data_IF_939380240203
#
_entry.id   IF_939380240203
#
_cell.length_a   1.000
_cell.length_b   1.000
_cell.length_c   1.000
_cell.angle_alpha   90.00
_cell.angle_beta   90.00
_cell.angle_gamma   90.00
#
_symmetry.space_group_name_H-M   'P 1'
#
loop_
_entity.id
_entity.type
_entity.pdbx_description
1 polymer ?
#
# COMPACT_ATOMS: atom_id res chain seq x y z
N UNK A 1 17.29 9.12 -36.26
CA UNK A 1 18.46 9.75 -34.87
C UNK A 1 17.91 9.88 -33.82
N UNK A 2 18.10 9.33 -32.62
CA UNK A 2 17.47 9.56 -31.47
C UNK A 2 18.06 10.46 -30.42
N UNK A 3 17.68 11.80 -29.79
CA UNK A 3 18.10 12.06 -29.01
C UNK A 3 18.45 11.83 -27.07
N UNK A 4 19.43 10.78 -27.31
CA UNK A 4 19.40 10.26 -26.00
C UNK A 4 19.61 11.52 -24.77
N UNK A 5 19.07 10.23 -23.84
CA UNK A 5 18.72 10.89 -22.63
C UNK A 5 20.04 11.99 -21.67
N UNK A 6 19.89 13.23 -22.11
CA UNK A 6 21.13 13.83 -21.50
C UNK A 6 21.10 14.12 -19.60
N UNK A 7 21.88 13.54 -19.58
CA UNK A 7 22.62 13.31 -17.91
C UNK A 7 23.24 14.50 -18.07
N UNK A 8 22.53 16.15 -17.53
CA UNK A 8 23.07 17.14 -16.95
C UNK A 8 24.06 16.38 -15.50
N UNK A 9 25.38 15.81 -16.00
CA UNK A 9 26.57 15.33 -14.78
C UNK A 9 26.73 16.61 -15.05
N UNK A 10 26.99 17.56 -14.30
CA UNK A 10 28.20 18.37 -14.13
C UNK A 10 29.62 18.04 -13.21
N UNK A 11 30.24 17.77 -14.35
CA UNK A 11 31.11 17.06 -14.29
C UNK A 11 32.57 18.28 -13.73
N UNK A 12 32.49 18.44 -12.85
CA UNK A 12 34.03 19.24 -12.15
C UNK A 12 34.87 18.66 -12.28
N UNK A 13 35.65 18.14 -12.61
CA UNK A 13 36.83 17.82 -12.80
C UNK A 13 37.90 17.93 -11.82
N UNK A 14 37.77 17.11 -11.06
CA UNK A 14 38.81 17.06 -9.57
C UNK A 14 38.93 15.43 -9.12
N UNK A 15 40.08 14.68 -9.68
CA UNK A 15 40.73 14.17 -9.13
C UNK A 15 40.41 13.03 -7.98
N UNK A 16 40.60 12.12 -8.13
CA UNK A 16 40.39 10.83 -6.75
C UNK A 16 39.22 10.80 -6.00
N UNK A 17 38.80 10.11 -5.94
CA UNK A 17 37.27 9.04 -5.13
C UNK A 17 36.01 9.79 -5.81
N UNK A 18 36.10 8.35 -6.71
CA UNK A 18 34.81 8.58 -7.70
C UNK A 18 33.59 7.78 -6.25
N UNK A 19 33.20 9.07 -5.38
CA UNK A 19 32.07 8.76 -4.65
C UNK A 19 30.63 8.48 -5.51
N UNK A 20 30.50 7.13 -5.54
CA UNK A 20 29.18 6.55 -5.98
C UNK A 20 28.29 7.89 -6.29
N UNK A 21 28.04 8.77 -7.09
CA UNK A 21 26.68 9.64 -7.17
C UNK A 21 25.88 8.77 -7.56
N UNK A 22 25.39 7.96 -6.56
CA UNK A 22 23.93 7.82 -6.90
C UNK A 22 22.59 8.80 -7.30
N UNK A 23 22.96 8.88 -8.78
CA UNK A 23 21.52 9.60 -9.34
C UNK A 23 20.49 8.45 -9.50
N UNK A 24 19.64 9.24 -8.62
CA UNK A 24 18.32 8.07 -8.68
C UNK A 24 17.86 8.56 -9.85
N UNK A 25 16.85 8.02 -10.22
CA UNK A 25 15.88 8.12 -11.82
C UNK A 25 15.33 9.34 -11.49
N UNK A 26 15.25 10.65 -11.99
CA UNK A 26 14.42 11.35 -11.59
C UNK A 26 13.68 11.87 -12.84
N UNK A 27 12.65 11.84 -13.29
CA UNK A 27 11.76 11.87 -13.97
C UNK A 27 11.78 13.31 -14.72
N UNK A 28 12.21 12.67 -16.40
CA UNK A 28 12.06 14.21 -17.22
C UNK A 28 10.25 14.89 -16.95
N UNK A 29 10.26 15.58 -16.67
CA UNK A 29 8.79 16.48 -16.29
C UNK A 29 8.83 16.66 -17.65
N UNK A 30 7.39 15.96 -18.05
CA UNK A 30 6.96 15.79 -19.79
C UNK A 30 5.88 17.11 -19.19
N UNK A 31 6.11 17.83 -19.87
CA UNK A 31 5.58 19.31 -19.99
C UNK A 31 4.00 19.51 -19.67
N UNK A 32 3.19 18.42 -19.70
CA UNK A 32 1.66 18.67 -19.56
C UNK A 32 1.45 17.96 -17.94
N UNK A 33 0.67 18.93 -17.36
CA UNK A 33 0.29 19.01 -16.13
C UNK A 33 -1.35 18.99 -16.01
N UNK A 34 -1.68 17.42 -15.76
CA UNK A 34 -3.03 17.18 -15.83
C UNK A 34 -3.63 17.66 -14.65
N UNK A 35 -3.07 18.25 -13.55
CA UNK A 35 -3.68 18.33 -12.69
C UNK A 35 -4.32 17.66 -11.52
N UNK A 36 -4.15 15.92 -11.50
CA UNK A 36 -4.35 14.74 -11.07
C UNK A 36 -3.19 15.00 -9.65
N UNK A 37 -2.03 15.21 -9.62
CA UNK A 37 -1.59 15.32 -8.52
C UNK A 37 -2.00 16.63 -7.42
N UNK A 38 -2.71 17.82 -7.94
CA UNK A 38 -3.42 18.81 -7.19
C UNK A 38 -4.07 18.14 -6.76
N UNK A 39 -5.42 17.61 -6.98
CA UNK A 39 -6.56 16.49 -6.73
C UNK A 39 -6.10 15.76 -5.48
N UNK A 40 -4.81 14.81 -5.16
CA UNK A 40 -4.14 14.35 -4.00
C UNK A 40 -4.00 14.92 -3.40
N UNK A 41 -3.30 16.42 -3.67
CA UNK A 41 -3.04 17.47 -2.70
C UNK A 41 -3.64 17.55 -1.18
N UNK A 42 -4.81 17.99 -1.29
CA UNK A 42 -5.39 18.18 -0.19
C UNK A 42 -5.33 17.10 0.55
N UNK A 43 -5.36 15.68 0.55
CA UNK A 43 -5.28 14.13 1.24
C UNK A 43 -4.34 14.18 1.21
N UNK A 44 -2.82 14.16 0.78
CA UNK A 44 -2.03 14.16 1.73
C UNK A 44 -0.67 14.35 2.41
N UNK A 45 -0.83 13.39 3.59
CA UNK A 45 0.30 13.93 4.76
C UNK A 45 1.59 13.69 4.27
N UNK A 46 2.28 14.18 4.46
CA UNK A 46 3.59 14.55 4.45
C UNK A 46 4.54 13.90 5.70
N UNK A 47 5.66 13.24 5.00
CA UNK A 47 6.66 12.81 6.26
C UNK A 47 6.75 13.64 7.40
N UNK A 48 7.26 14.91 7.31
CA UNK A 48 7.44 15.75 8.32
C UNK A 48 5.86 16.01 8.98
N UNK A 49 4.60 16.16 8.46
CA UNK A 49 2.96 15.98 9.11
C UNK A 49 2.66 15.08 10.12
N UNK A 50 3.56 13.81 9.81
CA UNK A 50 2.71 12.09 10.82
C UNK A 50 3.84 12.30 11.13
N UNK A 51 5.68 13.20 11.34
CA UNK A 51 6.12 12.70 12.39
C UNK A 51 7.18 11.88 12.49
N UNK A 52 7.29 11.49 10.60
CA UNK A 52 8.65 10.67 10.57
C UNK A 52 9.63 10.92 10.89
N UNK A 53 10.29 9.00 11.46
CA UNK A 53 11.45 9.12 11.32
C UNK A 53 12.28 9.35 10.29
N UNK A 54 13.63 10.09 9.96
CA UNK A 54 14.56 9.55 8.96
C UNK A 54 14.73 7.86 8.87
N UNK A 55 15.30 7.58 7.43
CA UNK A 55 15.51 6.52 7.46
C UNK A 55 17.08 6.49 8.23
N UNK A 56 17.31 5.05 8.56
CA UNK A 56 18.61 4.95 9.18
C UNK A 56 19.84 4.35 8.53
N UNK A 57 19.72 4.80 7.36
CA UNK A 57 21.02 4.14 6.07
C UNK A 57 20.81 4.79 4.93
N UNK A 58 21.43 4.56 3.94
CA UNK A 58 20.60 5.50 2.28
C UNK A 58 19.94 3.89 1.64
N UNK A 59 18.65 4.49 1.02
CA UNK A 59 17.52 3.73 0.68
C UNK A 59 18.76 4.04 -1.17
N UNK A 60 18.36 2.54 -1.41
CA UNK A 60 18.39 2.57 -2.97
C UNK A 60 17.55 3.04 -3.65
N UNK A 61 18.19 3.42 -4.82
CA UNK A 61 16.91 4.40 -5.84
C UNK A 61 16.91 3.39 -7.10
N UNK A 62 15.43 3.60 -7.69
CA UNK A 62 14.75 3.17 -9.00
C UNK A 62 15.92 3.63 -9.81
N UNK A 63 16.09 2.95 -10.40
CA UNK A 63 16.68 3.42 -12.69
C UNK A 63 15.79 3.69 -13.64
N UNK A 64 14.73 3.41 -13.05
CA UNK A 64 13.11 3.53 -14.39
C UNK A 64 12.37 3.59 -13.92
N UNK A 65 11.39 4.35 -14.67
CA UNK A 65 9.32 4.54 -13.90
C UNK A 65 9.36 3.48 -13.13
N UNK A 66 8.73 2.77 -12.38
CA UNK A 66 8.29 1.29 -12.00
C UNK A 66 6.71 1.19 -12.80
N UNK A 67 6.82 -0.14 -13.11
CA UNK A 67 5.72 -0.51 -14.08
C UNK A 67 4.67 -1.55 -13.36
N UNK A 68 4.92 -1.73 -12.10
CA UNK A 68 4.25 -2.52 -11.06
C UNK A 68 3.43 -1.65 -9.70
N UNK A 69 2.34 -1.94 -9.62
CA UNK A 69 1.91 -1.50 -8.46
C UNK A 69 1.45 -2.84 -7.08
N UNK A 70 1.40 -2.75 -6.25
CA UNK A 70 1.40 -4.10 -5.35
C UNK A 70 0.59 -3.52 -4.31
N UNK A 71 -0.90 -3.94 -4.18
CA UNK A 71 -1.78 -3.01 -3.42
C UNK A 71 -1.58 -4.47 -1.62
N UNK A 72 -1.36 -3.57 -0.94
CA UNK A 72 -1.47 -4.63 0.41
C UNK A 72 -2.21 -4.18 1.38
N UNK A 73 -3.16 -5.12 2.56
CA UNK A 73 -3.39 -4.15 3.93
C UNK A 73 -2.35 -4.40 4.72
N UNK A 74 -2.42 -3.40 5.69
CA UNK A 74 -1.23 -3.17 6.65
C UNK A 74 -1.38 -4.91 8.04
N UNK A 75 -2.50 -5.35 7.77
CA UNK A 75 -3.18 -6.28 8.79
C UNK A 75 -3.44 -5.84 10.54
N UNK A 76 -3.46 -4.35 10.54
CA UNK A 76 -3.14 -4.22 12.15
C UNK A 76 -5.13 -3.28 11.98
N UNK A 77 -5.38 -2.90 12.79
CA UNK A 77 -6.64 -2.54 13.28
C UNK A 77 -6.60 -0.94 12.84
N UNK A 78 -8.29 -0.93 11.31
CA UNK A 78 -7.87 0.70 11.16
C UNK A 78 -8.05 1.50 11.85
N UNK A 79 -7.73 2.78 11.49
CA UNK A 79 -8.28 4.08 11.92
C UNK A 79 -8.95 5.06 11.09
N UNK A 80 -9.60 5.98 12.01
CA UNK A 80 -10.91 6.49 11.61
C UNK A 80 -10.35 8.19 11.60
N UNK A 81 -9.45 8.62 12.85
CA UNK A 81 -9.60 10.13 13.14
C UNK A 81 -7.98 10.15 12.20
N UNK A 82 -7.66 11.01 11.81
CA UNK A 82 -6.00 11.93 11.17
C UNK A 82 -5.31 11.67 12.45
N UNK A 83 -5.35 11.81 13.44
CA UNK A 83 -4.86 11.33 15.22
C UNK A 83 -4.39 9.85 14.93
N UNK A 84 -5.30 8.82 15.24
CA UNK A 84 -5.31 7.82 15.23
C UNK A 84 -4.12 7.19 13.88
N UNK A 85 -4.52 7.91 12.42
CA UNK A 85 -3.60 7.53 11.14
C UNK A 85 -2.89 8.02 11.21
N UNK A 86 -2.01 8.66 11.95
CA UNK A 86 -0.87 9.29 12.26
C UNK A 86 -0.07 8.24 12.95
N UNK A 87 -0.86 8.03 14.10
CA UNK A 87 0.28 7.32 15.11
C UNK A 87 0.22 5.90 14.35
N UNK A 88 -0.68 5.32 13.87
CA UNK A 88 -0.71 3.77 13.35
C UNK A 88 0.42 3.62 12.08
N UNK A 89 0.50 5.20 11.20
CA UNK A 89 1.83 5.34 10.29
C UNK A 89 3.00 4.65 11.12
N UNK A 90 3.11 5.93 11.89
CA UNK A 90 4.26 6.23 12.68
C UNK A 90 4.78 4.68 13.55
N UNK A 91 3.75 4.23 14.11
CA UNK A 91 3.50 2.78 14.70
C UNK A 91 4.49 1.42 13.71
N UNK A 92 3.86 1.64 12.97
CA UNK A 92 4.20 0.24 11.72
C UNK A 92 5.99 0.65 10.94
N UNK A 93 6.15 2.17 10.90
CA UNK A 93 7.41 2.60 10.68
C UNK A 93 8.35 2.19 12.23
N UNK A 94 7.76 2.19 12.99
CA UNK A 94 8.38 1.80 14.34
C UNK A 94 8.82 0.14 14.45
N UNK A 95 7.61 -0.68 13.91
CA UNK A 95 7.95 -2.27 13.73
C UNK A 95 9.25 -2.45 12.99
N UNK A 96 8.62 -1.46 11.82
CA UNK A 96 9.86 -2.00 10.55
C UNK A 96 10.96 -1.59 10.22
N UNK A 97 11.35 -0.25 11.21
CA UNK A 97 12.68 0.03 11.64
C UNK A 97 13.44 -0.93 12.64
N UNK A 98 12.13 -0.89 13.47
CA UNK A 98 13.26 -1.61 15.12
C UNK A 98 13.16 -3.11 15.59
N UNK A 99 12.01 -3.70 14.32
CA UNK A 99 11.64 -5.26 15.09
C UNK A 99 12.17 -6.21 13.22
N UNK A 100 11.96 -5.45 12.49
CA UNK A 100 12.56 -6.00 10.65
C UNK A 100 13.86 -5.28 10.53
N UNK A 101 14.45 -4.39 11.21
CA UNK A 101 15.57 -3.99 10.91
C UNK A 101 15.59 -3.24 9.34
N UNK A 102 14.50 -2.68 9.01
CA UNK A 102 14.32 -1.92 7.80
C UNK A 102 15.08 -0.66 7.95
N UNK A 103 15.43 -0.15 7.04
CA UNK A 103 16.10 1.53 6.67
C UNK A 103 15.19 2.27 7.58
N UNK A 104 13.80 2.10 6.50
CA UNK A 104 12.30 3.06 7.25
C UNK A 104 11.11 2.31 6.34
N UNK A 105 9.84 2.62 7.07
CA UNK A 105 9.14 1.89 6.36
C UNK A 105 8.78 1.75 4.81
N UNK A 106 7.97 0.12 5.38
CA UNK A 106 8.57 -0.54 3.44
C UNK A 106 7.56 -0.01 2.35
N UNK A 107 6.35 0.62 2.89
CA UNK A 107 5.81 1.21 1.80
C UNK A 107 5.86 2.10 1.36
N UNK A 108 5.44 2.60 -0.01
CA UNK A 108 5.70 4.18 -0.67
C UNK A 108 4.24 4.87 -0.09
N UNK A 109 3.07 4.74 -0.10
CA UNK A 109 2.19 4.87 0.67
C UNK A 109 1.20 4.41 1.40
N UNK A 110 0.60 5.06 2.57
CA UNK A 110 -0.40 4.34 3.35
C UNK A 110 -1.91 5.20 3.01
N UNK A 111 -2.80 4.44 3.06
CA UNK A 111 -4.33 4.71 3.31
C UNK A 111 -5.18 4.74 4.47
N UNK A 112 -5.30 6.20 5.20
CA UNK A 112 -5.80 5.94 6.40
C UNK A 112 -7.63 6.01 6.60
N UNK A 113 -8.54 5.28 7.14
CA UNK A 113 -10.01 5.11 7.11
C UNK A 113 -10.39 6.46 7.18
N UNK A 114 -9.31 7.54 7.62
CA UNK A 114 -9.84 8.94 7.77
C UNK A 114 -9.90 9.77 6.18
N UNK A 115 -9.53 8.90 4.84
CA UNK A 115 -9.73 9.29 3.80
C UNK A 115 -8.40 10.43 3.18
N UNK A 116 -7.23 9.72 4.22
CA UNK A 116 -6.15 10.76 3.60
C UNK A 116 -4.99 9.33 3.29
N UNK A 117 -3.89 10.08 3.01
CA UNK A 117 -2.75 9.21 2.12
C UNK A 117 -1.86 9.59 3.03
N UNK A 118 -0.66 8.65 3.57
CA UNK A 118 0.32 8.86 4.12
C UNK A 118 1.79 8.89 3.58
N UNK A 119 2.52 9.31 3.32
CA UNK A 119 3.71 9.24 2.83
C UNK A 119 4.60 8.50 3.27
N UNK A 120 4.81 7.32 2.87
CA UNK A 120 6.09 6.93 3.47
C UNK A 120 7.63 7.01 2.45
N UNK A 121 7.77 5.69 1.58
CA UNK A 121 9.41 6.39 1.04
C UNK A 121 8.78 7.20 -0.13
N UNK A 122 9.74 7.78 -0.27
CA UNK A 122 9.79 8.87 -1.77
C UNK A 122 9.52 7.55 -2.89
N UNK A 123 8.87 8.23 -3.80
CA UNK A 123 8.39 7.81 -5.34
C UNK A 123 9.81 7.47 -6.07
N UNK A 124 11.03 7.98 -5.99
CA UNK A 124 11.91 7.38 -6.43
C UNK A 124 12.84 6.20 -5.82
N UNK A 125 12.48 6.07 -4.34
CA UNK A 125 13.60 5.01 -3.89
C UNK A 125 12.84 3.45 -3.42
N UNK A 126 13.65 2.50 -3.97
CA UNK A 126 13.26 0.99 -3.60
C UNK A 126 12.48 0.92 -2.10
N UNK A 127 11.20 -0.18 -2.53
CA UNK A 127 10.38 -0.13 -1.11
C UNK A 127 11.26 -1.32 -0.52
N UNK A 128 10.79 -2.07 1.04
CA UNK A 128 10.72 -2.91 1.52
C UNK A 128 9.33 -3.85 1.52
N UNK A 129 8.41 -3.52 0.85
CA UNK A 129 6.94 -4.47 1.03
C UNK A 129 6.90 -5.63 0.44
N UNK A 130 7.65 -6.17 -0.95
CA UNK A 130 7.41 -7.17 -1.02
C UNK A 130 8.46 -7.48 -2.02
N UNK A 131 9.39 -8.97 -1.19
CA UNK A 131 10.24 -9.42 -1.72
C UNK A 131 10.21 -10.03 -2.94
N UNK A 132 11.65 -9.81 -3.64
CA UNK A 132 11.90 -9.65 -5.07
C UNK A 132 11.37 -8.72 -6.35
N UNK A 133 10.30 -8.05 -5.54
CA UNK A 133 9.49 -7.25 -6.54
C UNK A 133 10.26 -5.52 -6.15
N UNK A 134 10.17 -5.26 -4.74
CA UNK A 134 10.60 -4.00 -4.40
C UNK A 134 11.13 -3.10 -5.86
N UNK A 135 12.20 -4.15 -5.93
CA UNK A 135 13.43 -2.86 -7.05
C UNK A 135 12.51 -2.28 -8.37
N UNK A 136 11.32 -2.54 -8.91
CA UNK A 136 10.76 -2.40 -9.88
C UNK A 136 8.97 -2.09 -9.49
N UNK A 137 8.53 -1.72 -8.29
CA UNK A 137 7.02 -1.86 -8.26
C UNK A 137 7.12 -0.80 -6.81
N UNK A 138 5.88 -0.25 -6.26
CA UNK A 138 5.28 0.71 -5.34
C UNK A 138 4.04 -0.20 -4.90
N UNK A 139 4.69 -0.03 -4.02
CA UNK A 139 3.55 -0.14 -3.01
C UNK A 139 3.01 0.40 -2.23
N UNK A 140 1.74 0.41 -2.02
CA UNK A 140 0.31 1.11 -1.19
C UNK A 140 -0.46 0.16 -0.58
N UNK A 141 -0.20 0.64 0.51
CA UNK A 141 -1.19 -0.23 1.89
C UNK A 141 -2.39 0.33 2.25
N UNK A 142 -2.99 -0.44 2.29
CA UNK A 142 -4.58 0.37 2.97
C UNK A 142 -4.56 -0.19 4.65
N UNK A 143 -4.55 0.73 5.43
CA UNK A 143 -4.10 1.02 7.24
C UNK A 143 -5.97 0.31 7.47
N UNK A 144 -5.25 -1.24 8.48
CA UNK A 144 -6.39 -2.08 8.68
C UNK A 144 -6.13 -3.59 8.21
N UNK A 145 -7.14 -4.09 8.86
CA UNK A 145 -7.43 -5.68 7.90
C UNK A 145 -8.47 -5.78 7.55
N UNK A 146 -8.05 -6.44 6.07
CA UNK A 146 -9.48 -6.70 4.93
C UNK A 146 -9.93 -7.98 4.63
N UNK A 147 -9.37 -8.72 5.49
CA UNK A 147 -9.94 -10.32 4.95
C UNK A 147 -11.15 -10.20 4.74
N UNK A 148 -11.84 -10.17 5.90
CA UNK A 148 -13.17 -10.22 5.84
C UNK A 148 -14.20 -8.94 5.65
N UNK A 149 -13.75 -7.84 5.62
CA UNK A 149 -14.38 -6.57 5.47
C UNK A 149 -13.38 -5.68 4.12
N UNK A 150 -14.52 -5.21 3.48
CA UNK A 150 -14.24 -4.64 2.17
C UNK A 150 -13.15 -3.39 3.13
N UNK A 151 -12.37 -2.32 2.89
CA UNK A 151 -12.22 -1.32 2.57
C UNK A 151 -13.10 -0.67 2.49
N UNK A 152 -13.23 0.72 3.29
CA UNK A 152 -14.11 2.23 2.77
C UNK A 152 -13.97 2.60 1.73
N UNK A 153 -15.07 2.51 0.91
CA UNK A 153 -14.86 3.46 -0.73
C UNK A 153 -13.80 4.39 -0.29
N UNK A 154 -13.87 5.17 0.55
CA UNK A 154 -12.83 6.81 0.23
C UNK A 154 -11.62 6.13 0.52
N UNK A 155 -10.83 5.04 0.94
CA UNK A 155 -9.89 4.54 0.75
C UNK A 155 -9.16 4.18 -0.91
N UNK A 156 -10.19 3.67 -1.55
CA UNK A 156 -10.15 3.01 -2.50
C UNK A 156 -10.43 4.39 -3.91
N UNK A 157 -10.58 5.28 -3.86
CA UNK A 157 -10.93 6.45 -4.35
C UNK A 157 -9.63 6.71 -4.35
N UNK A 158 -8.77 6.73 -3.31
CA UNK A 158 -7.30 7.77 -3.10
C UNK A 158 -6.40 6.81 -4.37
N UNK A 159 -6.29 5.19 -3.80
CA UNK A 159 -5.63 4.55 -5.16
C UNK A 159 -5.57 5.04 -6.18
N UNK A 160 -6.12 5.29 -7.09
CA UNK A 160 -6.08 5.63 -8.61
C UNK A 160 -5.48 6.87 -8.66
N UNK A 161 -5.56 8.07 -7.69
CA UNK A 161 -5.26 9.51 -7.79
C UNK A 161 -3.75 9.57 -7.36
N UNK A 162 -2.88 8.47 -6.24
CA UNK A 162 -1.66 8.16 -6.17
C UNK A 162 -1.02 8.00 -7.38
N UNK A 163 -1.54 6.61 -7.69
CA UNK A 163 -1.18 6.04 -9.09
C UNK A 163 -1.11 7.13 -10.27
N UNK A 164 -2.17 7.43 -10.49
CA UNK A 164 -2.20 8.47 -11.95
C UNK A 164 -1.02 9.53 -11.43
N UNK A 165 -1.13 10.29 -10.47
CA UNK A 165 0.03 11.08 -9.89
C UNK A 165 1.37 10.92 -10.22
N UNK A 166 1.82 9.55 -9.71
CA UNK A 166 2.94 9.26 -9.84
C UNK A 166 2.86 8.87 -11.70
N UNK A 167 2.16 8.45 -12.29
CA UNK A 167 2.43 8.42 -13.81
C UNK A 167 2.32 10.20 -14.51
N UNK A 168 2.05 11.10 -14.21
CA UNK A 168 2.23 12.64 -14.52
C UNK A 168 3.09 12.93 -14.24
N UNK A 169 3.86 12.66 -12.43
CA UNK A 169 5.20 12.78 -12.21
C UNK A 169 6.44 11.86 -13.28
N UNK A 170 5.91 10.90 -14.15
CA UNK A 170 7.28 10.09 -14.54
C UNK A 170 7.11 8.83 -13.38
N UNK A 171 6.98 8.70 -12.71
CA UNK A 171 7.53 8.00 -11.92
C UNK A 171 7.09 6.30 -11.98
N UNK A 172 5.87 6.17 -12.44
CA UNK A 172 5.08 5.44 -13.07
C UNK A 172 4.78 5.50 -14.15
N UNK A 173 5.43 4.16 -14.88
CA UNK A 173 4.90 3.91 -16.60
C UNK A 173 3.25 3.81 -16.61
N UNK A 174 3.29 4.43 -17.66
CA UNK A 174 1.55 4.43 -18.27
C UNK A 174 0.62 3.21 -18.58
N UNK A 175 1.40 1.69 -19.17
CA UNK A 175 1.25 1.23 -18.90
C UNK A 175 1.88 0.00 -17.74
N UNK A 176 1.40 0.04 -16.79
CA UNK A 176 1.36 0.01 -15.26
C UNK A 176 0.80 -1.64 -15.36
N UNK A 177 0.75 -2.74 -14.16
CA UNK A 177 -0.02 -3.50 -13.98
C UNK A 177 -0.19 -3.16 -12.51
N UNK A 178 -1.48 -3.71 -11.97
CA UNK A 178 -1.82 -3.69 -10.33
C UNK A 178 -2.33 -5.17 -9.97
N UNK A 179 -1.67 -5.50 -8.62
CA UNK A 179 -1.98 -6.74 -8.20
C UNK A 179 -2.14 -6.48 -6.45
N UNK A 180 -2.62 -7.37 -6.16
CA UNK A 180 -2.48 -8.09 -4.70
C UNK A 180 -0.76 -8.38 -4.13
N UNK A 181 -0.65 -8.21 -2.79
CA UNK A 181 0.83 -8.84 -2.36
C UNK A 181 0.70 -10.40 -2.35
N UNK A 182 -0.23 -10.88 -2.42
CA UNK A 182 -0.60 -12.48 -2.81
C UNK A 182 -0.24 -13.08 -3.96
N UNK A 183 -0.13 -12.20 -5.15
CA UNK A 183 0.01 -12.58 -6.80
C UNK A 183 1.82 -12.38 -6.82
N UNK A 184 2.24 -12.02 -5.93
CA UNK A 184 3.92 -11.52 -6.21
C UNK A 184 4.51 -12.10 -4.52
N UNK A 185 3.99 -12.85 -3.34
CA UNK A 185 4.59 -13.49 -2.12
C UNK A 185 3.56 -14.36 -1.73
N UNK A 186 4.44 -15.54 -1.24
CA UNK A 186 3.35 -16.22 -0.02
C UNK A 186 2.60 -15.26 0.97
N UNK A 187 1.39 -14.50 0.93
CA UNK A 187 0.98 -14.17 2.11
C UNK A 187 -0.76 -13.80 1.60
N UNK A 188 -1.39 -13.55 2.69
CA UNK A 188 -2.76 -13.45 2.54
C UNK A 188 -3.13 -12.10 2.49
N UNK A 189 -2.26 -11.13 2.26
CA UNK A 189 -1.93 -9.53 2.03
C UNK A 189 -2.72 -9.57 0.46
N UNK A 190 -3.22 -8.78 0.03
CA UNK A 190 -3.87 -7.82 0.43
C UNK A 190 -5.44 -7.96 2.15
N UNK A 191 -5.75 -9.11 1.72
CA UNK A 191 -6.62 -9.95 2.52
C UNK A 191 -7.70 -10.15 1.52
N UNK A 192 -8.65 -11.25 1.57
CA UNK A 192 -9.84 -11.90 0.84
C UNK A 192 -10.84 -10.83 0.37
N UNK A 193 -11.44 -9.33 1.55
CA UNK A 193 -12.21 -8.90 1.19
C UNK A 193 -11.58 -8.23 0.16
N UNK A 194 -10.75 -7.08 0.21
CA UNK A 194 -9.96 -6.24 -0.46
C UNK A 194 -9.70 -6.87 -1.74
N UNK A 195 -9.24 -7.92 -1.86
CA UNK A 195 -8.90 -8.72 -3.02
C UNK A 195 -10.04 -9.02 -4.28
N UNK A 196 -10.66 -9.46 -3.68
CA UNK A 196 -11.70 -9.72 -4.28
C UNK A 196 -12.33 -8.38 -5.02
N UNK A 197 -12.04 -7.35 -4.95
CA UNK A 197 -12.54 -6.14 -5.42
C UNK A 197 -11.32 -5.65 -6.27
N UNK A 198 -10.09 -5.86 -6.03
CA UNK A 198 -9.00 -5.43 -7.26
C UNK A 198 -9.19 -5.95 -8.49
N UNK A 199 -9.45 -7.63 -8.30
CA UNK A 199 -9.52 -8.32 -9.17
C UNK A 199 -10.45 -7.77 -10.78
N UNK A 200 -11.53 -6.95 -10.43
CA UNK A 200 -12.05 -6.49 -11.21
C UNK A 200 -12.06 -4.92 -11.73
N UNK A 201 -10.91 -4.54 -11.65
CA UNK A 201 -10.26 -3.40 -11.67
C UNK A 201 -9.26 -3.58 -13.05
N UNK A 202 -9.34 -2.05 -13.97
CA UNK A 202 -9.09 -2.60 -15.90
C UNK A 202 -7.53 -2.72 -16.07
N UNK A 203 -6.93 -2.29 -14.50
CA UNK A 203 -4.86 -3.07 -14.85
C UNK A 203 -4.91 -3.90 -13.85
N UNK A 204 -5.71 -5.19 -13.95
CA UNK A 204 -5.53 -6.35 -13.22
C UNK A 204 -5.19 -7.32 -14.30
N UNK A 205 -3.99 -8.25 -14.35
CA UNK A 205 -3.62 -8.74 -15.31
C UNK A 205 -4.56 -10.17 -15.43
N UNK A 206 -4.55 -10.51 -17.04
CA UNK A 206 -5.87 -11.75 -16.52
C UNK A 206 -4.39 -13.19 -15.98
N UNK A 207 -3.04 -13.04 -16.22
CA UNK A 207 -2.48 -13.92 -15.80
C UNK A 207 -1.86 -13.42 -14.43
N UNK A 208 -1.96 -14.20 -13.50
CA UNK A 208 -1.29 -14.08 -12.20
C UNK A 208 -1.07 -15.66 -11.55
N UNK A 209 -0.11 -15.76 -10.51
CA UNK A 209 1.45 -14.73 -10.26
C UNK A 209 1.98 -14.42 -11.19
N UNK A 210 2.65 -13.47 -11.03
CA UNK A 210 3.74 -12.95 -11.96
C UNK A 210 5.41 -13.99 -12.07
N UNK A 211 5.49 -14.02 -12.91
CA UNK A 211 6.52 -15.63 -13.23
C UNK A 211 8.35 -15.26 -12.74
N UNK A 212 8.20 -14.97 -11.14
CA UNK A 212 9.16 -15.07 -10.76
C UNK A 212 8.98 -15.73 -8.98
N UNK A 213 7.66 -16.37 -9.02
CA UNK A 213 7.69 -16.57 -7.58
C UNK A 213 6.26 -17.64 -7.86
N UNK A 214 6.22 -19.38 -6.90
CA UNK A 214 5.67 -19.92 -6.80
C UNK A 214 5.22 -20.47 -5.29
N UNK A 215 4.36 -20.10 -4.76
CA UNK A 215 4.00 -20.62 -3.63
C UNK A 215 4.14 -22.30 -3.47
N UNK A 216 4.90 -22.46 -2.78
CA UNK A 216 4.69 -24.13 -2.47
C UNK A 216 3.90 -24.35 -1.04
N UNK A 217 2.49 -24.68 -1.18
CA UNK A 217 1.88 -25.73 -0.19
C UNK A 217 2.58 -26.18 0.59
N UNK A 218 3.66 -26.41 1.39
CA UNK A 218 4.43 -26.67 2.28
C UNK A 218 5.38 -26.18 2.64
N UNK A 219 5.39 -25.23 2.56
CA UNK A 219 5.87 -23.77 3.50
C UNK A 219 5.01 -23.07 4.27
N UNK A 220 4.55 -23.95 5.11
CA UNK A 220 3.82 -23.83 6.51
C UNK A 220 5.43 -22.57 7.29
N UNK A 221 4.81 -21.66 7.60
CA UNK A 221 5.89 -20.49 8.25
C UNK A 221 5.27 -20.74 9.44
N UNK A 222 6.11 -21.69 10.41
CA UNK A 222 6.07 -21.61 11.48
C UNK A 222 6.13 -20.73 12.46
N UNK A 223 5.74 -19.44 12.21
CA UNK A 223 6.25 -18.39 13.47
C UNK A 223 5.49 -19.18 14.68
N UNK A 224 5.78 -19.69 15.57
CA UNK A 224 5.67 -19.80 16.35
C UNK A 224 5.67 -18.85 17.55
N UNK A 225 4.40 -18.31 17.99
CA UNK A 225 4.63 -17.37 19.05
C UNK A 225 5.48 -17.40 20.19
N UNK A 226 6.41 -16.55 20.09
CA UNK A 226 7.61 -16.50 21.51
C UNK A 226 6.77 -15.79 22.52
N UNK A 227 6.02 -16.33 23.64
CA UNK A 227 5.73 -15.56 24.39
C UNK A 227 6.84 -15.60 25.62
N UNK A 228 8.03 -14.84 25.51
CA UNK A 228 8.82 -14.43 26.48
C UNK A 228 8.29 -14.10 27.37
N UNK A 229 8.52 -15.30 28.49
CA UNK A 229 8.06 -14.96 29.72
C UNK A 229 8.37 -13.70 30.41
N UNK A 230 7.51 -12.67 31.32
CA UNK A 230 7.79 -11.92 32.11
C UNK A 230 8.55 -11.82 33.44
N UNK A 231 9.78 -11.32 34.05
CA UNK A 231 10.63 -11.44 34.83
C UNK A 231 9.70 -12.10 36.21
N UNK A 232 9.23 -12.99 37.00
CA UNK A 232 8.45 -12.82 38.19
C UNK A 232 9.80 -11.90 39.24
N UNK A 233 8.08 -11.08 39.64
CA UNK A 233 8.86 -10.75 41.17
C UNK A 233 7.78 -11.53 42.05
N UNK A 234 8.09 -11.85 43.18
CA UNK A 234 7.80 -12.91 44.04
C UNK A 234 6.96 -12.02 45.22
N UNK A 235 5.49 -11.78 45.18
CA UNK A 235 4.77 -11.72 46.35
C UNK A 235 5.33 -13.18 47.77
N UNK A 236 5.51 -12.26 48.53
CA UNK A 236 5.19 -12.80 49.91
C UNK A 236 3.64 -12.98 50.32
N UNK A 237 3.21 -13.80 51.39
CA UNK A 237 2.07 -14.10 51.67
C UNK A 237 1.10 -13.71 52.85
N UNK A 238 -0.36 -13.93 52.27
CA UNK A 238 -1.45 -13.65 53.31
C UNK A 238 -2.82 -14.45 53.13
N UNK A 239 -2.86 -15.17 54.16
CA UNK A 239 -3.63 -16.04 54.43
C UNK A 239 -5.08 -15.49 54.45
N UNK A 240 -5.97 -16.07 53.63
CA UNK A 240 -7.77 -16.35 54.67
C UNK A 240 -8.49 -16.95 53.61
N UNK A 241 -9.72 -18.06 53.96
CA UNK A 241 -10.74 -18.88 53.43
C UNK A 241 -11.56 -18.52 53.79
N UNK A 242 -13.52 -19.21 53.69
CA UNK A 242 -13.92 -18.91 52.08
C UNK A 242 -15.46 -18.04 52.83
N UNK A 243 -15.70 -18.20 51.40
CA UNK A 243 -17.06 -17.57 50.91
C UNK A 243 -18.69 -18.23 51.64
N UNK A 244 -19.70 -17.83 51.41
CA UNK A 244 -20.81 -17.88 50.78
C UNK A 244 -21.60 -17.39 49.96
N UNK A 245 -22.12 -18.24 49.24
CA UNK A 245 -23.26 -17.92 47.99
C UNK A 245 -24.85 -17.34 48.50
N UNK A 246 -25.38 -16.35 47.84
CA UNK A 246 -26.78 -16.83 47.54
C UNK A 246 -27.42 -16.00 46.09
N UNK A 247 -28.63 -16.73 46.43
CA UNK A 247 -29.42 -16.91 45.08
C UNK A 247 -30.23 -15.69 44.33
N UNK A 248 -30.53 -16.49 42.76
CA UNK A 248 -31.57 -15.57 42.57
C UNK A 248 -33.40 -15.48 43.55
N UNK A 249 -34.26 -14.56 42.25
CA UNK A 249 -34.72 -14.98 41.00
C UNK A 249 -35.58 -13.32 40.20
N UNK A 250 -36.11 -13.73 38.86
CA UNK A 250 -36.16 -13.09 37.66
C UNK A 250 -37.31 -12.14 38.32
N UNK A 251 -37.68 -11.23 37.48
CA UNK A 251 -39.35 -12.30 36.70
C UNK A 251 -39.59 -11.18 35.17
N UNK A 252 -40.48 -11.82 34.03
CA UNK A 252 -40.95 -10.81 33.12
C UNK A 252 -40.77 -9.86 31.95
N UNK A 253 -41.30 -10.89 30.99
CA UNK A 253 -41.72 -10.30 29.80
C UNK A 253 -42.37 -9.52 29.45
N UNK A 254 -42.26 -8.70 28.12
CA UNK A 254 -43.48 -8.05 27.65
C UNK A 254 -43.29 -7.61 26.26
N UNK A 255 -44.44 -8.21 25.54
CA UNK A 255 -44.65 -7.93 24.20
C UNK A 255 -44.60 -6.80 23.36
N UNK A 256 -43.92 -6.42 22.22
CA UNK A 256 -44.71 -5.42 21.21
C UNK A 256 -43.98 -5.12 19.95
N UNK A 257 -44.66 -5.22 18.87
CA UNK A 257 -44.29 -4.94 17.41
C UNK A 257 -45.47 -4.42 16.76
N UNK A 258 -45.82 -4.02 15.19
CA UNK A 258 -44.28 -3.09 14.76
C UNK A 258 -45.05 -1.72 14.62
N UNK A 259 -44.13 -0.74 13.84
CA UNK A 259 -45.04 0.03 13.15
C UNK A 259 -43.70 0.36 11.52
N UNK A 260 -44.77 0.76 10.40
CA UNK A 260 -44.73 0.38 9.26
C UNK A 260 -43.62 1.27 8.44
N UNK A 261 -43.46 1.17 7.24
CA UNK A 261 -42.52 1.42 6.09
C UNK A 261 -42.93 3.44 6.15
N UNK A 262 -42.50 3.75 4.81
CA UNK A 262 -41.09 3.95 3.76
C UNK A 262 -41.11 5.71 3.52
N UNK A 263 -39.96 5.77 2.67
CA UNK A 263 -38.86 5.21 1.47
C UNK A 263 -37.93 5.87 1.56
N UNK A 264 -36.43 5.67 1.20
CA UNK A 264 -36.21 5.31 0.03
C UNK A 264 -35.29 6.30 -0.31
N UNK A 265 -34.21 6.73 -0.87
CA UNK A 265 -33.39 7.36 -1.70
C UNK A 265 -32.16 6.40 -1.79
N UNK A 266 -31.91 5.85 -2.82
CA UNK A 266 -30.91 4.93 -3.56
C UNK A 266 -30.23 5.78 -4.63
N UNK A 267 -28.78 6.86 -3.75
CA UNK A 267 -27.51 6.59 -4.85
C UNK A 267 -26.54 5.55 -5.37
N UNK A 268 -27.34 5.63 -6.52
CA UNK A 268 -25.79 4.65 -6.76
C UNK A 268 -24.93 4.61 -6.50
N UNK A 269 -23.71 3.75 -6.35
CA UNK A 269 -22.53 4.05 -5.68
C UNK A 269 -21.37 3.45 -6.52
N UNK A 270 -21.59 2.90 -7.74
CA UNK A 270 -20.70 2.42 -8.59
C UNK A 270 -20.31 3.06 -9.39
N UNK A 271 -19.90 4.34 -9.35
CA UNK A 271 -19.11 5.30 -10.48
C UNK A 271 -17.62 5.55 -9.95
N UNK A 272 -17.01 4.75 -10.52
CA UNK A 272 -15.31 5.19 -10.42
C UNK A 272 -15.47 5.37 -11.93
N UNK A 273 -14.49 7.13 -11.79
CA UNK A 273 -14.25 7.73 -12.74
C UNK A 273 -12.79 6.78 -13.64
N UNK A 274 -13.04 6.31 -15.06
CA UNK A 274 -12.06 5.75 -15.74
C UNK A 274 -11.51 6.92 -16.61
N UNK A 275 -10.40 7.54 -15.71
CA UNK A 275 -9.60 8.19 -16.51
C UNK A 275 -9.17 7.60 -17.59
N UNK A 276 -9.43 7.59 -18.70
CA UNK A 276 -8.99 7.29 -20.47
C UNK A 276 -7.52 8.02 -20.31
N UNK A 277 -6.28 7.79 -20.04
CA UNK A 277 -5.57 8.57 -20.65
C UNK A 277 -4.89 8.20 -21.89
N UNK A 278 -5.39 9.02 -22.94
CA UNK A 278 -5.31 8.57 -24.50
C UNK A 278 -3.86 7.83 -24.60
N UNK A 279 -3.80 6.52 -25.03
CA UNK A 279 -2.31 6.15 -25.46
C UNK A 279 -1.07 7.24 -26.12
N UNK A 280 -0.16 7.24 -25.88
CA UNK A 280 0.81 8.20 -26.66
C UNK A 280 1.18 6.92 -27.29
N UNK A 281 1.15 7.66 -29.12
CA UNK A 281 1.09 6.80 -30.24
C UNK A 281 2.60 7.16 -30.11
N UNK A 282 3.55 5.94 -29.70
CA UNK A 282 4.97 5.93 -30.02
C UNK A 282 5.59 4.73 -30.77
N UNK A 283 5.66 4.70 -32.46
CA UNK A 283 5.54 3.87 -33.11
C UNK A 283 7.35 3.21 -33.04
N UNK A 284 7.52 2.17 -32.15
CA UNK A 284 8.57 1.31 -32.67
C UNK A 284 8.34 0.05 -31.60
N UNK A 285 8.20 -1.21 -31.59
CA UNK A 285 8.56 -1.95 -32.75
C UNK A 285 8.30 -3.54 -32.31
N UNK A 286 7.96 -3.43 -34.14
CA UNK A 286 7.85 -5.52 -34.54
C UNK A 286 7.40 -4.84 -35.84
N UNK A 287 8.41 -6.04 -36.77
CA UNK A 287 7.42 -6.64 -37.51
C UNK A 287 8.64 -7.98 -37.45
N UNK A 288 7.39 -9.42 -37.30
CA UNK A 288 6.74 -9.56 -38.49
C UNK A 288 5.58 -10.74 -36.96
N UNK A 289 4.72 -10.82 -37.32
CA UNK A 289 3.79 -11.35 -39.03
C UNK A 289 2.33 -11.67 -38.39
N UNK A 290 1.95 -11.88 -39.76
CA UNK A 290 0.81 -10.68 -40.39
C UNK A 290 -0.51 -12.36 -39.76
N UNK A 291 -1.95 -11.27 -39.56
CA UNK A 291 -2.78 -11.60 -40.54
C UNK A 291 -3.63 -12.52 -39.76
N UNK A 292 -4.71 -12.52 -38.89
CA UNK A 292 -6.06 -11.87 -39.66
C UNK A 292 -7.02 -12.50 -38.43
N UNK A 293 -7.99 -11.22 -38.47
CA UNK A 293 -9.53 -11.48 -38.39
C UNK A 293 -9.65 -11.70 -36.41
N UNK A 294 -10.17 -11.45 -35.75
CA UNK A 294 -11.51 -10.88 -35.56
C UNK A 294 -12.28 -10.14 -34.51
N UNK A 295 -13.53 -9.61 -34.42
CA UNK A 295 -14.12 -9.33 -33.74
C UNK A 295 -14.08 -9.50 -32.25
#
# INVERSE_FOLDING_TARGET
>A
MNPHSVITCNILFALFWVQKILCCYLPYQVGKSYGICEYLSPSLVRRADWGAADATGPLDCFWDPVDLIILHHTATKPCTTTDECKKAVKDIQEAHMKEKMWLDIGYHFLIGGDGKVYEGRPWYKVGAHTKYHNKFSLGIALIGDFDKECPDPVMLDLIPKIIFCGVEKGYVDPDFYLIGHRDAYCTTCPGDAFYKVIKKWPRFPRIVPIPTYTCDANETTTETPTTTAAPTTTPAPTTTTPKPTTTTPEPTTTTSKPTTAKPEATTDKDKYFVVVVPKPKFPWYLPWQTAEEWW
#
